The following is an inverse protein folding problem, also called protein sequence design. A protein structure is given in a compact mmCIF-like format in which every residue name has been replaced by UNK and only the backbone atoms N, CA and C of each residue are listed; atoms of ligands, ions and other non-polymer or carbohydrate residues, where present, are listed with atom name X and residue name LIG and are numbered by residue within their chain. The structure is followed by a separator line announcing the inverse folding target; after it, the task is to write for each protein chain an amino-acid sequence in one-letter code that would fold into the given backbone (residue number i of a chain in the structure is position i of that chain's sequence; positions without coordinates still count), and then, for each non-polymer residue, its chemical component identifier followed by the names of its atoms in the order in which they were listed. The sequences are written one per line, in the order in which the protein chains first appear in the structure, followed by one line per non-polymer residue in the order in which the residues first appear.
data_IF_595992600955
#
_entry.id   IF_595992600955
#
_cell.length_a   1.000
_cell.length_b   1.000
_cell.length_c   1.000
_cell.angle_alpha   90.00
_cell.angle_beta   90.00
_cell.angle_gamma   90.00
#
_symmetry.space_group_name_H-M   'P 1'
#
loop_
_entity.id
_entity.type
_entity.pdbx_description
1 polymer ?
#
# COMPACT_ATOMS: atom_id res chain seq x y z
N UNK A 1 -18.50 -9.55 17.95
CA UNK A 1 -17.51 -10.72 17.56
C UNK A 1 -16.88 -9.80 16.75
N UNK A 2 -15.79 -9.30 16.40
CA UNK A 2 -14.69 -8.65 15.54
C UNK A 2 -13.80 -9.85 15.06
N UNK A 3 -13.72 -9.80 14.21
CA UNK A 3 -12.37 -11.03 13.30
C UNK A 3 -11.08 -10.56 14.02
N UNK A 4 -10.63 -9.66 14.40
CA UNK A 4 -9.28 -9.67 15.11
C UNK A 4 -8.08 -8.84 14.23
N UNK A 5 -8.56 -9.21 12.95
CA UNK A 5 -7.33 -9.19 11.93
C UNK A 5 -7.75 -7.54 10.85
N UNK A 6 -6.94 -6.69 10.50
CA UNK A 6 -6.77 -5.90 9.53
C UNK A 6 -7.71 -5.37 8.17
N UNK A 7 -8.67 -5.44 7.74
CA UNK A 7 -9.16 -5.31 6.83
C UNK A 7 -9.39 -3.57 5.85
N UNK A 8 -9.09 -3.78 4.28
CA UNK A 8 -9.39 -2.61 4.02
C UNK A 8 -10.64 -2.44 3.99
N UNK A 9 -11.72 -1.43 4.27
CA UNK A 9 -13.14 -1.51 4.15
C UNK A 9 -13.89 0.06 3.28
N UNK A 10 -13.02 0.63 2.96
CA UNK A 10 -12.65 1.90 2.26
C UNK A 10 -11.86 2.36 1.62
N UNK A 11 -11.90 2.86 0.28
CA UNK A 11 -10.64 3.90 -0.59
C UNK A 11 -10.78 5.03 -0.85
N UNK A 12 -10.69 6.09 -0.53
CA UNK A 12 -10.87 7.49 -0.70
C UNK A 12 -9.48 8.23 -1.64
N UNK A 13 -9.81 8.56 -2.94
CA UNK A 13 -8.95 9.37 -3.60
C UNK A 13 -9.27 10.20 -4.12
N UNK A 14 -8.22 11.26 -4.27
CA UNK A 14 -7.71 12.61 -4.67
C UNK A 14 -7.59 12.93 -5.86
N UNK A 15 -8.30 12.72 -7.01
CA UNK A 15 -8.12 12.42 -8.47
C UNK A 15 -7.39 11.63 -8.93
N UNK A 16 -6.94 10.36 -8.41
CA UNK A 16 -6.36 9.30 -9.09
C UNK A 16 -7.39 8.00 -9.19
N UNK A 17 -7.29 6.96 -9.32
CA UNK A 17 -8.07 5.95 -9.97
C UNK A 17 -7.83 5.14 -8.90
N UNK A 18 -8.98 4.70 -7.95
CA UNK A 18 -8.88 3.62 -6.65
C UNK A 18 -8.01 2.34 -6.94
N UNK A 19 -7.92 1.78 -7.71
CA UNK A 19 -7.60 0.76 -8.26
C UNK A 19 -5.77 0.61 -8.69
N UNK A 20 -5.31 2.02 -9.28
CA UNK A 20 -4.34 2.15 -9.14
C UNK A 20 -3.59 2.70 -8.15
N UNK A 21 -4.23 3.68 -7.06
CA UNK A 21 -4.11 3.54 -6.02
C UNK A 21 -3.54 2.38 -5.01
N UNK A 22 -4.62 1.28 -5.26
CA UNK A 22 -4.16 0.53 -4.48
C UNK A 22 -2.93 -0.37 -4.86
N UNK A 23 -3.26 -0.38 -6.14
CA UNK A 23 -2.17 -1.04 -6.98
C UNK A 23 -0.51 -0.64 -6.62
N UNK A 24 -0.76 0.38 -6.43
CA UNK A 24 0.73 1.05 -6.28
C UNK A 24 1.03 1.02 -4.51
N UNK A 25 0.08 1.10 -3.73
CA UNK A 25 -0.31 1.01 -2.46
C UNK A 25 0.70 -0.46 -1.84
N UNK A 26 -0.02 -1.25 -2.27
CA UNK A 26 0.31 -2.57 -2.31
C UNK A 26 1.27 -3.30 -3.15
N UNK A 27 2.04 -2.66 -4.33
CA UNK A 27 3.29 -2.94 -4.81
C UNK A 27 4.49 -2.31 -3.29
N UNK A 28 4.16 -0.80 -3.19
CA UNK A 28 4.81 -0.52 -2.05
C UNK A 28 5.39 -1.31 -0.78
N UNK A 29 4.10 -1.73 -0.54
CA UNK A 29 3.93 -2.49 0.94
C UNK A 29 4.57 -4.01 0.96
N UNK A 30 5.20 -4.51 -0.25
CA UNK A 30 5.36 -6.44 -0.49
C UNK A 30 6.73 -6.34 0.38
N UNK A 31 7.44 -4.80 0.83
CA UNK A 31 8.41 -5.16 1.43
C UNK A 31 7.98 -5.32 3.50
N UNK A 32 7.00 -4.57 3.17
CA UNK A 32 6.45 -4.27 4.66
C UNK A 32 5.98 -5.70 5.59
N UNK A 33 6.16 -5.69 6.83
CA UNK A 33 6.14 -6.97 7.84
C UNK A 33 4.68 -6.89 8.12
N UNK A 34 3.71 -5.37 8.05
CA UNK A 34 2.76 -5.36 9.36
C UNK A 34 1.71 -5.95 8.82
N UNK A 35 0.60 -6.51 9.94
CA UNK A 35 -0.59 -6.42 9.40
C UNK A 35 -1.18 -6.03 8.42
N UNK A 36 -0.78 -4.17 8.68
CA UNK A 36 -1.96 -3.37 7.49
C UNK A 36 -1.17 -3.87 6.16
N UNK A 37 0.00 -3.82 6.41
CA UNK A 37 0.18 -4.24 4.38
C UNK A 37 -0.43 -5.84 4.06
N UNK A 38 -0.47 -6.88 5.15
CA UNK A 38 -1.87 -7.79 4.64
C UNK A 38 -2.59 -7.40 4.05
N UNK A 39 -3.18 -6.84 5.09
CA UNK A 39 -5.07 -6.55 4.41
C UNK A 39 -4.74 -5.57 3.18
N UNK A 40 -4.04 -4.90 3.15
CA UNK A 40 -3.62 -4.00 1.65
C UNK A 40 -4.15 -5.14 0.38
N UNK A 41 -2.47 -5.66 0.54
CA UNK A 41 -2.24 -6.87 -0.38
C UNK A 41 -3.34 -7.97 -0.43
N UNK A 42 -4.18 -8.34 0.54
CA UNK A 42 -4.95 -9.18 0.05
C UNK A 42 -6.19 -8.40 -0.92
N UNK A 43 -6.43 -7.01 -0.28
CA UNK A 43 -7.39 -6.15 -1.12
C UNK A 43 -7.10 -6.24 -2.37
N UNK A 44 -5.95 -5.91 -2.87
CA UNK A 44 -5.51 -6.13 -3.98
C UNK A 44 -5.69 -7.38 -4.47
N UNK A 45 -5.38 -8.08 -4.09
CA UNK A 45 -5.33 -9.92 -4.50
C UNK A 45 -6.87 -10.07 -4.45
N UNK A 46 -7.91 -9.72 -4.02
CA UNK A 46 -9.31 -9.96 -4.04
C UNK A 46 -9.82 -8.79 -5.43
N UNK A 47 -9.50 -7.82 -5.54
CA UNK A 47 -9.51 -6.92 -6.53
C UNK A 47 -9.02 -7.16 -8.09
N UNK A 48 -8.55 -8.47 -8.33
CA UNK A 48 -7.11 -8.92 -9.64
C UNK A 48 -6.17 -7.99 -9.82
N UNK A 49 -6.03 -7.02 -8.87
CA UNK A 49 -5.04 -6.24 -9.27
C UNK A 49 -3.07 -6.87 -9.50
N UNK A 50 -2.80 -6.28 -10.68
CA UNK A 50 -1.67 -7.09 -10.57
C UNK A 50 -0.30 -6.64 -10.08
N UNK A 51 -0.88 -5.65 -8.47
CA UNK A 51 0.67 -5.21 -7.44
C UNK A 51 2.02 -5.84 -7.83
N UNK A 52 1.52 -7.35 -8.33
CA UNK A 52 2.88 -8.46 -7.88
C UNK A 52 3.79 -7.99 -9.60
N UNK A 53 3.30 -7.41 -10.31
CA UNK A 53 4.05 -7.26 -11.64
C UNK A 53 4.77 -5.95 -11.72
N UNK A 54 4.49 -4.76 -10.62
CA UNK A 54 5.00 -3.54 -10.14
C UNK A 54 6.30 -3.58 -9.94
N UNK A 55 7.26 -3.10 -10.70
CA UNK A 55 8.57 -2.96 -10.14
C UNK A 55 9.13 -1.58 -8.93
N UNK A 56 9.42 -1.98 -7.97
CA UNK A 56 9.37 -1.27 -6.98
C UNK A 56 11.14 -0.83 -6.66
N UNK A 57 11.68 0.36 -7.10
CA UNK A 57 12.85 0.83 -6.56
C UNK A 57 12.84 1.83 -5.53
N UNK A 58 14.08 2.01 -4.90
CA UNK A 58 14.36 3.08 -3.52
C UNK A 58 13.61 2.53 -2.15
N UNK A 59 13.03 1.48 -2.42
CA UNK A 59 11.72 1.37 -0.98
C UNK A 59 12.90 1.07 0.27
N UNK A 60 12.30 1.90 1.34
CA UNK A 60 12.84 2.25 2.61
C UNK A 60 11.31 2.37 3.29
N UNK A 61 11.56 1.61 4.75
CA UNK A 61 10.90 1.68 5.59
C UNK A 61 11.25 2.33 6.96
N UNK A 62 10.51 3.56 7.47
CA UNK A 62 10.76 4.53 7.71
C UNK A 62 10.00 3.95 9.55
N UNK A 63 10.71 3.53 9.83
CA UNK A 63 9.92 2.86 11.36
C UNK A 63 8.95 3.64 12.46
N UNK A 64 7.90 3.34 12.03
CA UNK A 64 6.69 3.88 13.58
C UNK A 64 6.04 4.73 12.57
N UNK A 65 6.77 4.91 11.32
CA UNK A 65 5.84 6.37 10.48
C UNK A 65 5.08 5.53 9.78
N UNK A 66 5.81 4.26 8.42
CA UNK A 66 5.58 3.98 7.06
C UNK A 66 6.29 3.73 6.52
N UNK A 67 6.56 3.69 5.05
CA UNK A 67 7.21 2.96 3.88
C UNK A 67 7.40 4.31 2.80
N UNK A 68 8.41 4.40 2.38
CA UNK A 68 8.65 5.16 0.56
C UNK A 68 8.82 4.39 -0.03
N UNK A 69 8.97 4.40 -1.38
CA UNK A 69 9.11 4.08 -2.67
C UNK A 69 8.87 4.57 -3.74
N UNK A 70 9.67 4.36 -4.99
CA UNK A 70 10.15 4.81 -6.40
C UNK A 70 9.13 3.46 -7.19
N UNK A 71 8.31 4.22 -7.61
CA UNK A 71 7.16 3.48 -8.92
C UNK A 71 7.24 4.35 -9.99
N UNK A 72 8.03 4.08 -11.54
CA UNK A 72 7.77 4.57 -13.17
C UNK A 72 8.18 6.11 -12.73
N UNK A 73 9.59 6.11 -11.27
CA UNK A 73 10.25 7.45 -11.63
C UNK A 73 9.38 8.42 -10.85
N UNK A 74 8.34 8.01 -9.56
CA UNK A 74 7.82 8.56 -9.26
C UNK A 74 7.85 8.43 -7.84
N UNK A 75 7.80 9.25 -6.59
CA UNK A 75 8.02 8.75 -5.47
C UNK A 75 6.82 9.06 -4.47
N UNK A 76 6.75 7.62 -4.00
CA UNK A 76 5.56 7.28 -3.02
C UNK A 76 5.53 7.29 -1.30
N UNK A 77 4.95 7.67 -0.84
CA UNK A 77 4.84 7.72 0.45
C UNK A 77 3.79 6.45 1.54
N UNK A 78 3.82 5.91 1.87
CA UNK A 78 2.70 5.23 2.28
C UNK A 78 2.86 5.43 4.14
N UNK A 79 1.56 5.73 4.47
CA UNK A 79 2.29 5.28 6.60
C UNK A 79 1.03 6.54 6.88
N UNK A 80 1.43 6.41 8.36
CA UNK A 80 0.59 7.85 8.82
C UNK A 80 0.55 9.39 8.63
N UNK A 81 -0.39 9.84 9.20
CA UNK A 81 -0.73 10.82 8.78
C UNK A 81 0.64 12.03 9.47
N UNK A 82 1.59 12.01 10.09
CA UNK A 82 2.75 12.52 10.46
C UNK A 82 3.66 12.13 9.69
N UNK A 83 4.17 11.66 8.51
CA UNK A 83 5.01 11.17 7.63
C UNK A 83 4.74 12.25 6.69
N UNK A 84 3.31 13.12 6.42
CA UNK A 84 3.64 14.13 5.45
C UNK A 84 3.40 15.34 6.01
#
# INVERSE_FOLDING_TARGET
LTKGIPAVTDIVTYGRNENELMTITAASEKGSQHPLASAIMRKAEENGLKFNEVTVEDFQSITGKGVKAKINNEMYYVGSPNLF
#
